data_IF_691501826630
#
_entry.id   IF_691501826630
#
_cell.length_a   1.000
_cell.length_b   1.000
_cell.length_c   1.000
_cell.angle_alpha   90.00
_cell.angle_beta   90.00
_cell.angle_gamma   90.00
#
_symmetry.space_group_name_H-M   'P 1'
#
loop_
_entity.id
_entity.type
_entity.pdbx_description
1 polymer ?
#
# COMPACT_ATOMS: atom_id res chain seq x y z
N UNK A 1 28.59 33.79 1.53
CA UNK A 1 27.31 34.08 1.84
C UNK A 1 27.52 32.37 2.53
N UNK A 2 27.27 32.32 3.74
CA UNK A 2 27.03 30.74 3.88
C UNK A 2 25.87 30.08 3.82
N UNK A 3 25.29 29.22 2.87
CA UNK A 3 23.98 28.79 2.40
C UNK A 3 23.73 27.87 4.10
N UNK A 4 22.88 28.26 4.91
CA UNK A 4 21.98 27.77 5.86
C UNK A 4 21.73 26.36 5.08
N UNK A 5 21.87 24.90 5.51
CA UNK A 5 21.18 24.16 5.39
C UNK A 5 19.95 23.73 5.61
N UNK A 6 19.23 23.79 5.22
CA UNK A 6 17.64 23.80 5.92
C UNK A 6 17.22 23.14 7.14
N UNK A 7 17.03 23.70 8.21
CA UNK A 7 16.85 22.74 9.70
C UNK A 7 16.00 21.63 9.29
N UNK A 8 16.65 20.50 10.21
CA UNK A 8 15.83 19.70 10.67
C UNK A 8 13.91 19.94 10.78
N UNK A 9 13.05 19.30 9.98
CA UNK A 9 12.32 19.45 10.22
C UNK A 9 11.91 18.04 11.12
N UNK A 10 11.63 18.79 12.45
CA UNK A 10 11.92 18.00 13.16
C UNK A 10 10.40 17.20 12.96
N UNK A 11 10.26 16.33 12.43
CA UNK A 11 9.06 14.97 12.49
C UNK A 11 8.08 14.88 13.86
N UNK A 12 7.37 15.63 14.02
CA UNK A 12 6.58 15.03 15.47
C UNK A 12 6.03 13.65 15.11
N UNK A 13 6.71 12.64 15.45
CA UNK A 13 6.06 11.34 15.49
C UNK A 13 4.52 11.29 16.59
N UNK A 14 3.69 11.98 15.98
CA UNK A 14 2.64 12.27 16.63
C UNK A 14 1.60 10.56 16.67
N UNK A 15 1.89 9.64 15.66
CA UNK A 15 0.89 8.51 15.16
C UNK A 15 1.48 7.08 15.39
N UNK A 16 2.44 7.36 15.71
CA UNK A 16 3.67 6.16 16.28
C UNK A 16 2.61 5.18 17.87
N UNK A 17 2.20 6.33 18.43
CA UNK A 17 2.05 5.62 19.69
C UNK A 17 0.76 4.91 20.08
N UNK A 18 -0.13 4.45 18.65
CA UNK A 18 -0.74 3.09 18.71
C UNK A 18 -0.13 2.04 18.21
N UNK A 19 0.71 1.73 18.98
CA UNK A 19 1.36 0.00 18.34
C UNK A 19 0.02 -0.67 18.33
N UNK A 20 -0.95 -0.55 18.17
CA UNK A 20 -2.36 -2.37 18.41
C UNK A 20 -2.57 -1.75 17.27
N UNK A 21 -2.90 -0.17 16.42
CA UNK A 21 -3.62 -0.01 14.92
C UNK A 21 -2.76 0.80 14.28
N UNK A 22 -1.62 0.47 13.89
CA UNK A 22 -1.00 1.14 12.71
C UNK A 22 -1.58 1.75 11.61
N UNK A 23 -1.81 3.01 11.53
CA UNK A 23 -2.41 3.45 10.35
C UNK A 23 -0.97 4.05 8.80
N UNK A 24 0.31 3.50 9.25
CA UNK A 24 0.66 3.33 8.35
C UNK A 24 1.87 2.17 8.56
N UNK A 25 2.28 1.45 7.80
CA UNK A 25 3.54 0.36 8.23
C UNK A 25 4.22 0.13 6.68
N UNK A 26 5.20 -0.86 6.57
CA UNK A 26 6.33 -1.11 6.15
C UNK A 26 6.70 -2.74 5.79
N UNK A 27 7.47 -2.84 4.33
CA UNK A 27 8.04 -3.73 3.90
C UNK A 27 9.43 -3.43 4.14
N UNK A 28 10.19 -3.93 4.90
CA UNK A 28 11.45 -3.65 5.78
C UNK A 28 12.56 -4.89 5.83
N UNK A 29 11.99 -5.94 5.41
CA UNK A 29 12.29 -7.56 5.64
C UNK A 29 13.82 -7.62 4.65
N UNK A 30 14.15 -7.06 3.55
CA UNK A 30 15.35 -7.07 3.15
C UNK A 30 16.35 -5.88 2.87
N UNK A 31 16.82 -5.15 1.45
CA UNK A 31 17.45 -4.29 1.45
C UNK A 31 16.53 -3.14 1.39
N UNK A 32 15.38 -2.83 0.96
CA UNK A 32 14.38 -2.19 0.60
C UNK A 32 13.51 -1.81 1.99
N UNK A 33 13.02 -0.29 2.34
CA UNK A 33 12.21 0.02 3.21
C UNK A 33 10.84 0.80 2.33
N UNK A 34 10.02 0.09 2.35
CA UNK A 34 8.72 0.53 1.62
C UNK A 34 7.35 0.31 2.05
N UNK A 35 6.79 1.92 2.47
CA UNK A 35 5.81 2.59 3.25
C UNK A 35 4.58 2.30 2.77
N UNK A 36 3.18 2.25 3.39
CA UNK A 36 2.15 2.28 2.94
C UNK A 36 0.94 2.46 4.60
N UNK A 37 0.07 3.27 3.54
CA UNK A 37 -1.21 3.29 4.98
C UNK A 37 -1.83 2.96 4.58
N UNK A 38 -2.95 2.88 5.47
CA UNK A 38 -4.30 1.72 5.24
C UNK A 38 -5.20 2.12 4.62
N UNK A 39 -5.27 3.55 3.86
CA UNK A 39 -5.65 3.66 2.53
C UNK A 39 -5.43 3.08 1.20
N UNK A 40 -4.06 2.32 1.69
CA UNK A 40 -3.60 1.80 0.25
C UNK A 40 -2.63 2.57 -0.56
N UNK A 41 -2.62 4.13 0.01
CA UNK A 41 -1.44 4.83 -0.69
C UNK A 41 -0.60 4.70 0.25
N UNK A 42 0.77 4.72 -0.82
CA UNK A 42 2.09 5.63 -0.58
C UNK A 42 1.89 6.22 0.19
N UNK A 43 3.12 6.38 1.41
CA UNK A 43 3.69 7.35 2.35
C UNK A 43 4.57 7.99 2.55
N UNK A 44 5.04 8.82 3.07
CA UNK A 44 6.56 9.69 3.16
C UNK A 44 6.54 9.41 4.67
N UNK A 45 5.18 9.34 5.49
CA UNK A 45 4.97 9.25 6.73
C UNK A 45 5.57 8.17 7.46
N UNK A 46 6.38 8.38 8.47
CA UNK A 46 7.05 6.40 9.31
C UNK A 46 8.61 6.88 8.57
N UNK A 47 8.60 7.17 7.72
CA UNK A 47 9.94 6.88 6.98
C UNK A 47 11.04 8.01 7.43
N UNK A 48 12.16 7.75 8.10
CA UNK A 48 13.51 8.74 8.50
C UNK A 48 13.83 9.53 7.56
N UNK A 49 13.74 9.36 6.33
CA UNK A 49 14.36 10.52 5.46
C UNK A 49 12.61 11.03 4.52
N UNK A 50 11.51 10.96 5.42
CA UNK A 50 11.08 11.58 4.61
C UNK A 50 10.29 11.31 3.10
N UNK A 51 10.64 9.74 2.65
CA UNK A 51 10.55 8.84 1.69
C UNK A 51 9.27 7.97 2.02
N UNK A 52 8.69 7.40 0.67
CA UNK A 52 8.19 6.67 0.66
C UNK A 52 8.84 5.09 0.37
N UNK A 53 9.99 5.20 0.06
CA UNK A 53 10.90 3.97 -0.28
C UNK A 53 12.74 4.96 0.02
N UNK A 54 12.99 4.04 0.99
CA UNK A 54 14.64 4.12 1.27
C UNK A 54 15.38 2.71 0.56
N UNK A 55 16.44 3.32 0.04
CA UNK A 55 17.46 1.80 -0.83
C UNK A 55 18.78 2.47 -0.67
N UNK A 56 19.76 2.07 0.00
CA UNK A 56 19.65 0.42 0.35
C UNK A 56 18.92 0.87 1.72
N UNK A 57 18.08 0.22 2.65
CA UNK A 57 17.63 0.66 3.90
C UNK A 57 18.32 1.55 4.74
N UNK A 58 17.73 2.19 5.52
CA UNK A 58 18.44 3.32 6.51
C UNK A 58 19.61 4.17 5.81
N UNK A 59 19.61 4.52 4.68
CA UNK A 59 20.02 5.40 3.47
C UNK A 59 19.46 6.42 2.65
N UNK A 60 19.67 6.77 1.63
CA UNK A 60 19.22 7.75 0.84
C UNK A 60 17.63 7.26 0.35
N UNK A 61 16.77 7.90 0.12
CA UNK A 61 14.87 8.33 -0.53
C UNK A 61 15.40 7.03 -2.33
N UNK A 62 14.49 6.46 -2.81
CA UNK A 62 14.14 6.33 -4.05
C UNK A 62 12.96 6.42 -4.55
N UNK A 63 12.28 6.67 -4.00
CA UNK A 63 10.43 6.99 -4.16
C UNK A 63 10.49 7.76 -3.60
N UNK A 64 9.91 9.03 -4.04
CA UNK A 64 8.85 9.90 -2.49
C UNK A 64 7.83 9.83 -2.62
N UNK A 65 6.72 9.25 -3.59
CA UNK A 65 5.23 8.65 -3.21
C UNK A 65 5.01 8.28 -4.76
N UNK A 66 4.10 6.54 -4.08
CA UNK A 66 3.56 6.23 -5.39
C UNK A 66 1.83 5.89 -5.03
N UNK A 67 1.64 5.78 -5.98
CA UNK A 67 -0.20 5.13 -5.90
C UNK A 67 -0.37 4.51 -6.93
N UNK A 68 -2.03 4.00 -6.81
CA UNK A 68 -2.44 3.14 -8.10
C UNK A 68 -3.61 4.27 -8.45
N UNK A 69 -3.64 3.95 -9.81
CA UNK A 69 -4.42 5.28 -9.99
C UNK A 69 -5.66 4.28 -11.27
N UNK A 70 -6.76 4.93 -11.45
CA UNK A 70 -7.60 4.30 -12.96
C UNK A 70 -8.50 5.32 -13.13
N UNK A 71 -9.10 5.23 -14.16
CA UNK A 71 -9.78 5.84 -14.98
C UNK A 71 -11.02 5.01 -15.36
N UNK A 72 -12.24 5.71 -15.34
CA UNK A 72 -13.66 4.91 -15.52
C UNK A 72 -14.52 5.43 -16.28
N UNK A 73 -15.13 4.74 -17.52
CA UNK A 73 -15.93 5.47 -18.37
C UNK A 73 -17.53 4.39 -18.19
N UNK A 74 -18.45 5.13 -17.81
CA UNK A 74 -19.84 4.69 -18.32
C UNK A 74 -21.16 5.20 -18.86
N UNK A 75 -22.11 5.01 -19.94
CA UNK A 75 -22.75 5.06 -20.29
C UNK A 75 -23.90 6.13 -19.39
N UNK A 76 -23.74 5.71 -18.45
CA UNK A 76 -24.82 6.16 -16.85
C UNK A 76 -24.08 7.70 -16.38
N UNK A 77 -22.66 7.91 -17.01
CA UNK A 77 -21.89 9.16 -16.36
C UNK A 77 -22.80 10.20 -17.28
N UNK A 78 -22.94 11.35 -16.46
CA UNK A 78 -23.14 12.79 -17.30
C UNK A 78 -22.38 13.12 -17.93
N UNK A 79 -22.91 13.25 -19.62
CA UNK A 79 -22.07 14.39 -20.64
C UNK A 79 -21.14 15.23 -20.04
N UNK A 80 -21.38 15.88 -18.63
CA UNK A 80 -20.15 17.14 -18.17
C UNK A 80 -19.26 16.42 -17.72
N UNK A 81 -19.13 15.16 -17.32
CA UNK A 81 -18.23 14.62 -16.77
C UNK A 81 -18.61 12.74 -16.60
N UNK A 82 -18.26 12.27 -18.10
CA UNK A 82 -17.97 11.00 -18.66
C UNK A 82 -17.04 9.94 -18.07
N UNK A 83 -15.80 10.39 -17.78
CA UNK A 83 -14.78 9.85 -16.70
C UNK A 83 -14.84 10.12 -15.79
N UNK A 84 -15.16 9.22 -14.61
CA UNK A 84 -14.50 9.25 -13.59
C UNK A 84 -13.22 8.68 -12.87
N UNK A 85 -12.13 9.25 -11.59
CA UNK A 85 -10.90 9.04 -11.79
C UNK A 85 -10.88 8.60 -10.22
N UNK A 86 -9.94 7.36 -9.56
CA UNK A 86 -9.97 7.14 -8.98
C UNK A 86 -8.23 6.78 -8.19
N UNK A 87 -8.31 6.02 -6.60
CA UNK A 87 -6.94 5.88 -6.61
C UNK A 87 -6.27 6.77 -5.96
N UNK A 88 -4.76 6.68 -5.49
CA UNK A 88 -3.83 7.84 -5.01
C UNK A 88 -2.91 8.60 -5.58
N UNK A 89 -2.66 9.69 -5.49
CA UNK A 89 -1.25 10.06 -6.07
C UNK A 89 -0.81 11.01 -4.73
N UNK A 90 -0.38 12.20 -4.70
CA UNK A 90 -0.28 13.28 -3.15
C UNK A 90 -1.68 13.64 -2.90
N UNK A 91 -2.84 12.89 -3.55
CA UNK A 91 -3.63 13.47 -2.94
C UNK A 91 -4.59 11.34 -3.04
N UNK A 92 -5.35 11.61 -1.65
CA UNK A 92 -5.84 10.25 -1.43
C UNK A 92 -7.52 9.88 -1.90
N UNK A 93 -7.65 9.33 -2.56
CA UNK A 93 -9.04 9.12 -3.45
C UNK A 93 -9.74 7.94 -2.78
N UNK A 94 -8.89 7.62 -1.66
CA UNK A 94 -9.40 5.88 -0.82
C UNK A 94 -9.65 6.22 0.76
N UNK A 95 -10.46 5.54 1.60
CA UNK A 95 -10.19 5.25 2.53
C UNK A 95 -10.42 4.16 3.46
N UNK A 96 -9.70 4.07 4.37
CA UNK A 96 -9.97 2.00 5.18
C UNK A 96 -11.18 1.87 4.90
N UNK A 97 -11.34 0.36 4.68
CA UNK A 97 -12.59 -0.48 5.07
C UNK A 97 -12.87 -1.06 4.01
N UNK A 98 -13.65 -2.11 4.33
CA UNK A 98 -14.32 -2.63 3.20
C UNK A 98 -15.76 -2.37 2.97
N UNK A 99 -16.38 -2.88 1.69
CA UNK A 99 -17.96 -2.28 1.31
C UNK A 99 -18.23 -3.29 2.08
N UNK A 100 -19.89 -3.06 2.11
CA UNK A 100 -20.92 -3.57 3.62
C UNK A 100 -21.97 -3.36 2.31
N UNK A 101 -22.46 -5.04 2.50
CA UNK A 101 -23.26 -5.31 2.11
C UNK A 101 -24.77 -6.14 2.67
N UNK A 102 -25.89 -5.67 2.30
CA UNK A 102 -26.84 -6.39 3.08
C UNK A 102 -27.10 -7.89 2.74
N UNK A 103 -27.93 -8.33 3.38
CA UNK A 103 -28.69 -10.18 2.92
C UNK A 103 -28.87 -10.28 1.41
N UNK A 104 -29.37 -8.70 0.75
CA UNK A 104 -29.55 -8.87 -0.72
C UNK A 104 -28.83 -9.04 -1.76
N UNK A 105 -27.23 -8.80 -1.61
CA UNK A 105 -26.33 -8.23 -2.33
C UNK A 105 -26.19 -6.80 -2.31
N UNK A 106 -26.80 -5.86 -1.99
CA UNK A 106 -26.63 -4.20 -2.49
C UNK A 106 -26.06 -3.44 -1.20
N UNK A 107 -24.74 -2.88 -1.83
CA UNK A 107 -23.89 -2.10 -1.25
C UNK A 107 -25.10 -0.91 -0.46
N UNK A 108 -24.82 -1.19 0.95
CA UNK A 108 -25.31 -0.27 1.70
C UNK A 108 -24.22 0.73 2.67
N UNK A 109 -22.97 0.83 2.55
CA UNK A 109 -22.12 1.59 2.59
C UNK A 109 -20.81 0.78 3.05
N UNK A 110 -19.90 1.70 3.79
CA UNK A 110 -18.22 1.01 3.92
C UNK A 110 -18.49 1.44 5.19
N UNK A 111 -17.65 -0.08 6.05
CA UNK A 111 -17.19 0.25 7.26
C UNK A 111 -16.44 1.32 7.67
N UNK A 112 -16.25 1.31 8.71
CA UNK A 112 -15.49 2.88 9.67
C UNK A 112 -13.93 2.25 9.54
N UNK A 113 -13.76 3.43 8.74
CA UNK A 113 -12.64 3.51 8.78
C UNK A 113 -11.17 3.51 10.24
N UNK A 114 -11.63 3.77 11.00
CA UNK A 114 -10.91 3.76 12.71
C UNK A 114 -10.89 2.53 12.85
N UNK A 115 -11.76 1.14 12.25
CA UNK A 115 -11.46 0.40 12.88
C UNK A 115 -10.41 -0.55 11.89
N UNK A 116 -9.99 -0.16 11.13
CA UNK A 116 -8.78 -0.70 10.09
C UNK A 116 -7.56 0.24 10.46
N UNK A 117 -6.14 -1.14 10.09
CA UNK A 117 -5.01 -0.19 10.19
C UNK A 117 -4.45 -1.17 8.99
N UNK A 118 -2.91 -0.88 9.22
CA UNK A 118 -1.92 -1.83 7.98
C UNK A 118 -1.47 -3.36 9.12
N UNK A 119 -1.95 -4.26 8.21
CA UNK A 119 -1.66 -5.63 8.59
C UNK A 119 -0.23 -6.05 8.16
N UNK A 120 0.59 -6.14 9.16
CA UNK A 120 2.06 -6.52 8.77
C UNK A 120 2.40 -7.84 9.37
N UNK A 121 2.72 -9.01 8.67
CA UNK A 121 3.01 -10.23 9.65
C UNK A 121 4.32 -10.20 8.71
N UNK A 122 5.50 -11.46 9.60
CA UNK A 122 6.37 -11.77 9.41
C UNK A 122 6.75 -13.66 9.84
N UNK A 123 7.05 -14.29 8.61
CA UNK A 123 6.95 -15.67 9.45
C UNK A 123 7.54 -16.11 10.44
N UNK A 124 8.73 -15.44 10.67
CA UNK A 124 10.05 -15.68 11.68
C UNK A 124 9.81 -14.75 12.98
N UNK A 125 9.17 -13.89 12.80
CA UNK A 125 8.76 -13.13 13.79
C UNK A 125 9.07 -13.60 15.27
N UNK A 126 8.43 -14.65 15.96
CA UNK A 126 9.01 -15.52 17.39
C UNK A 126 10.59 -15.81 17.46
N UNK A 127 11.31 -15.61 16.40
CA UNK A 127 12.92 -16.02 16.40
C UNK A 127 13.60 -15.29 16.13
N UNK A 128 13.81 -13.91 15.55
CA UNK A 128 13.91 -12.81 14.79
C UNK A 128 14.39 -11.79 15.49
N UNK A 129 16.17 -11.64 15.28
CA UNK A 129 16.11 -10.28 15.80
C UNK A 129 15.72 -8.94 15.02
N UNK A 130 15.04 -8.45 15.92
CA UNK A 130 14.14 -7.34 15.40
C UNK A 130 14.53 -6.29 15.70
N UNK A 131 15.45 -5.72 16.10
CA UNK A 131 16.09 -4.75 16.18
C UNK A 131 16.34 -3.84 15.03
N UNK A 132 16.78 -4.41 13.68
CA UNK A 132 17.09 -3.49 12.71
C UNK A 132 15.18 -3.35 12.14
N UNK A 133 14.44 -4.12 12.00
CA UNK A 133 13.04 -3.66 11.76
C UNK A 133 12.69 -2.86 12.74
N UNK A 134 12.54 -3.05 14.14
CA UNK A 134 11.91 -1.55 15.15
C UNK A 134 12.42 -0.04 14.86
N UNK A 135 14.09 -0.61 14.56
CA UNK A 135 14.76 0.86 14.36
C UNK A 135 14.32 1.57 12.91
N UNK A 136 13.89 0.70 11.79
CA UNK A 136 13.33 1.24 10.45
C UNK A 136 11.97 1.98 10.92
N UNK A 137 11.13 1.29 11.72
CA UNK A 137 9.79 1.34 12.10
C UNK A 137 9.26 2.95 13.05
N UNK A 138 10.76 2.63 13.92
CA UNK A 138 10.66 3.81 15.05
C UNK A 138 11.09 5.13 14.18
N UNK A 139 12.03 4.71 12.95
CA UNK A 139 12.67 6.14 12.77
C UNK A 139 13.74 6.22 13.20
N UNK A 140 14.43 5.66 13.85
CA UNK A 140 15.87 5.68 14.38
C UNK A 140 17.05 4.74 14.05
N UNK A 141 18.07 4.65 14.88
CA UNK A 141 19.20 3.77 14.62
C UNK A 141 18.93 2.24 15.40
N UNK A 142 19.94 1.27 15.10
CA UNK A 142 19.72 0.03 15.61
C UNK A 142 20.61 -0.04 17.07
N UNK A 143 21.31 1.33 17.18
CA UNK A 143 22.20 1.49 18.31
C UNK A 143 20.91 2.42 19.57
N UNK A 144 19.92 2.89 18.86
CA UNK A 144 19.21 3.65 19.38
C UNK A 144 18.03 3.21 19.71
N UNK A 145 17.51 2.45 19.05
CA UNK A 145 16.09 1.41 19.19
C UNK A 145 16.15 0.66 21.02
N UNK A 146 15.13 0.94 21.28
CA UNK A 146 14.91 0.54 23.09
C UNK A 146 14.30 -0.29 22.82
N UNK A 147 14.14 -1.26 24.25
CA UNK A 147 13.48 -2.81 24.25
C UNK A 147 12.18 -2.57 24.10
N UNK A 148 11.42 -1.68 24.45
CA UNK A 148 10.32 -1.33 24.42
C UNK A 148 9.86 -1.37 22.93
N UNK A 149 10.07 -0.48 21.95
CA UNK A 149 10.44 -0.45 20.74
C UNK A 149 10.01 -2.09 20.51
N UNK A 150 11.60 -2.33 20.39
CA UNK A 150 11.09 -3.98 19.65
C UNK A 150 10.15 -4.63 20.16
N UNK A 151 9.80 -4.67 21.59
CA UNK A 151 8.69 -5.48 22.37
C UNK A 151 7.11 -5.37 21.43
N UNK A 152 7.01 -3.71 21.10
CA UNK A 152 6.07 -3.34 20.71
C UNK A 152 5.98 -3.87 19.06
N UNK A 153 6.99 -4.02 18.22
CA UNK A 153 6.75 -4.78 16.56
C UNK A 153 6.75 -5.95 16.83
N UNK A 154 6.99 -6.68 17.81
CA UNK A 154 6.66 -8.07 18.49
C UNK A 154 5.49 -8.56 18.50
N UNK A 155 4.96 -7.53 19.52
CA UNK A 155 3.54 -8.05 19.81
C UNK A 155 2.42 -7.30 18.69
N UNK A 156 3.09 -6.43 17.68
CA UNK A 156 2.50 -6.01 16.65
C UNK A 156 2.08 -7.39 15.48
N UNK A 157 3.07 -7.89 15.12
CA UNK A 157 3.13 -9.29 14.58
C UNK A 157 2.51 -10.38 15.08
N UNK A 158 2.47 -10.85 16.58
CA UNK A 158 1.39 -11.62 17.19
C UNK A 158 0.52 -11.00 17.22
N UNK A 159 -0.17 -10.03 17.02
CA UNK A 159 -1.23 -9.27 16.85
C UNK A 159 -2.37 -9.57 15.25
N UNK A 160 -1.09 -9.24 14.70
CA UNK A 160 -1.79 -9.00 13.50
C UNK A 160 -1.83 -10.78 12.98
N UNK A 161 -0.74 -11.41 12.96
CA UNK A 161 -0.83 -13.12 13.34
C UNK A 161 -2.42 -13.73 13.39
N UNK A 162 -2.59 -13.53 14.63
CA UNK A 162 -3.64 -14.24 15.66
C UNK A 162 -4.93 -13.34 14.96
N UNK A 163 -4.80 -12.31 13.99
CA UNK A 163 -6.25 -11.50 13.95
C UNK A 163 -6.13 -11.39 12.17
N UNK A 164 -5.23 -11.51 11.65
CA UNK A 164 -5.22 -11.82 10.16
C UNK A 164 -6.72 -11.67 9.34
N UNK A 165 -6.80 -11.01 8.42
CA UNK A 165 -8.23 -10.63 8.04
C UNK A 165 -8.37 -11.29 6.70
N UNK A 166 -7.86 -12.55 7.03
CA UNK A 166 -8.81 -13.30 5.61
C UNK A 166 -9.94 -13.81 5.19
N UNK A 167 -11.16 -13.20 5.82
CA UNK A 167 -12.49 -13.41 5.70
C UNK A 167 -12.11 -11.99 4.87
N UNK A 168 -11.50 -11.14 4.97
CA UNK A 168 -11.92 -9.71 3.86
C UNK A 168 -10.81 -9.95 2.76
N UNK A 169 -10.35 -11.00 2.52
CA UNK A 169 -9.37 -11.53 1.27
C UNK A 169 -7.83 -11.45 1.24
N UNK A 170 -7.31 -11.24 2.87
CA UNK A 170 -5.58 -10.94 3.07
C UNK A 170 -5.39 -12.14 3.05
N UNK A 171 -4.52 -12.53 1.82
CA UNK A 171 -3.65 -13.65 1.44
C UNK A 171 -2.95 -14.29 2.76
N UNK A 172 -3.12 -16.27 2.27
CA UNK A 172 -2.65 -16.79 3.66
C UNK A 172 -2.21 -18.11 2.77
N UNK A 173 -1.31 -18.64 3.13
CA UNK A 173 -0.81 -20.18 2.74
C UNK A 173 -1.55 -21.09 3.93
N UNK A 174 -3.03 -22.23 3.25
CA UNK A 174 -3.54 -23.17 3.98
C UNK A 174 -2.66 -24.02 3.85
N UNK A 175 -2.20 -24.46 4.94
CA UNK A 175 -1.41 -25.76 5.45
C UNK A 175 -2.15 -26.93 4.73
N UNK A 176 -3.61 -26.80 5.74
CA UNK A 176 -3.82 -28.05 6.04
C UNK A 176 -5.11 -28.53 4.70
N UNK A 177 -5.37 -26.97 3.69
CA UNK A 177 -6.31 -27.38 2.85
C UNK A 177 -7.60 -27.42 2.84
N UNK A 178 -8.65 -27.14 4.14
CA UNK A 178 -9.19 -26.60 4.66
C UNK A 178 -10.18 -25.67 4.03
N UNK A 179 -9.52 -24.98 3.51
CA UNK A 179 -10.01 -23.31 3.02
C UNK A 179 -10.10 -22.46 3.83
N UNK A 180 -10.15 -22.51 5.25
CA UNK A 180 -10.16 -22.07 6.61
C UNK A 180 -9.23 -21.15 7.44
N UNK A 181 -8.96 -19.93 7.47
CA UNK A 181 -7.95 -19.64 8.13
C UNK A 181 -7.97 -19.91 9.66
N UNK A 182 -7.18 -20.69 9.98
CA UNK A 182 -6.99 -21.26 11.55
C UNK A 182 -4.70 -20.26 11.64
N UNK A 183 -5.11 -19.71 12.87
CA UNK A 183 -3.80 -19.05 12.63
C UNK A 183 -2.37 -20.14 13.52
N UNK A 184 -3.14 -20.91 13.96
CA UNK A 184 -2.42 -22.14 14.57
C UNK A 184 -1.73 -23.19 13.76
N UNK A 185 -2.89 -22.89 12.47
CA UNK A 185 -2.36 -23.89 11.44
C UNK A 185 -1.78 -23.54 9.92
N UNK A 186 -2.30 -22.05 9.90
CA UNK A 186 -1.85 -21.78 8.69
C UNK A 186 -0.75 -20.76 8.81
N UNK A 187 -0.35 -20.02 7.86
CA UNK A 187 0.58 -18.87 7.90
C UNK A 187 -0.23 -17.91 7.11
N UNK A 188 0.02 -16.61 7.89
CA UNK A 188 -0.55 -15.48 7.33
C UNK A 188 -0.09 -14.89 6.30
N UNK A 189 -0.40 -13.84 5.69
CA UNK A 189 0.59 -13.32 4.13
C UNK A 189 0.62 -14.08 2.99
N UNK A 190 1.28 -13.68 2.21
CA UNK A 190 1.52 -13.99 0.28
C UNK A 190 2.31 -15.35 0.77
N UNK A 191 2.21 -16.61 -0.16
CA UNK A 191 2.17 -17.81 0.09
C UNK A 191 4.19 -17.73 -0.36
N UNK A 192 4.65 -17.73 1.00
CA UNK A 192 6.08 -18.42 0.47
C UNK A 192 6.98 -17.15 0.97
N UNK A 193 6.42 -15.53 1.21
CA UNK A 193 6.97 -14.89 1.59
C UNK A 193 7.50 -15.02 3.07
N UNK A 194 8.54 -14.01 3.23
CA UNK A 194 8.83 -13.53 4.68
C UNK A 194 8.57 -12.54 4.93
N UNK A 195 7.99 -11.51 4.54
CA UNK A 195 7.12 -10.61 5.16
C UNK A 195 6.21 -10.08 4.37
N UNK A 196 4.59 -9.82 4.75
CA UNK A 196 3.70 -9.49 3.97
C UNK A 196 3.44 -7.83 4.45
N UNK A 197 2.61 -6.74 3.83
CA UNK A 197 2.03 -6.09 4.13
C UNK A 197 0.80 -6.22 3.68
N UNK A 198 -0.26 -5.79 4.25
CA UNK A 198 -1.71 -5.54 3.73
C UNK A 198 -2.57 -4.52 3.96
N UNK A 199 -3.68 -4.44 3.13
CA UNK A 199 -4.68 -3.15 3.65
C UNK A 199 -5.54 -3.32 2.59
N UNK A 200 -7.07 -3.04 2.85
CA UNK A 200 -8.09 -2.98 2.58
C UNK A 200 -8.65 -1.51 2.51
N UNK A 201 -9.20 -0.88 1.47
CA UNK A 201 -10.03 0.41 1.29
C UNK A 201 -10.37 1.16 -0.03
N UNK A 202 -11.54 1.39 -0.06
CA UNK A 202 -12.65 1.85 -0.83
C UNK A 202 -12.96 3.51 -1.18
N UNK A 203 -13.87 3.88 -1.97
CA UNK A 203 -14.18 5.00 -2.66
C UNK A 203 -15.91 5.22 -1.89
N UNK A 204 -16.48 4.29 -1.03
CA UNK A 204 -17.91 4.49 -1.43
C UNK A 204 -17.91 5.52 -0.14
N UNK A 205 -18.90 6.87 -0.37
CA UNK A 205 -18.99 7.38 0.41
C UNK A 205 -19.66 7.56 2.05
N UNK A 206 -20.86 6.74 2.25
CA UNK A 206 -21.61 6.72 3.33
C UNK A 206 -20.92 5.22 4.64
N UNK A 207 -20.60 5.82 5.61
CA UNK A 207 -20.59 5.23 6.83
C UNK A 207 -21.31 4.38 7.18
N UNK A 208 -20.92 3.03 7.59
CA UNK A 208 -21.65 2.21 8.30
C UNK A 208 -21.97 1.66 9.55
N UNK A 209 -22.48 1.70 10.63
CA UNK A 209 -22.30 0.41 11.96
C UNK A 209 -22.10 -0.95 11.18
N UNK A 210 -21.82 -1.88 12.57
CA UNK A 210 -21.94 -3.06 12.09
C UNK A 210 -23.21 -4.05 11.70
N UNK A 211 -24.39 -3.23 12.08
CA UNK A 211 -25.62 -3.56 11.18
C UNK A 211 -25.75 -3.19 10.28
N UNK A 212 -24.69 -2.39 9.58
CA UNK A 212 -25.31 -1.68 7.93
C UNK A 212 -26.16 -0.59 7.86
N UNK A 213 -26.01 0.38 9.11
CA UNK A 213 -27.03 1.59 9.75
C UNK A 213 -25.97 2.45 9.52
N UNK A 214 -26.49 3.43 8.53
CA UNK A 214 -25.73 4.91 8.22
C UNK A 214 -25.68 5.51 9.71
N UNK A 215 -24.37 5.75 9.93
CA UNK A 215 -24.01 6.63 11.45
C UNK A 215 -24.01 7.67 11.10
N UNK A 216 -24.23 8.68 10.16
CA UNK A 216 -24.70 10.18 9.99
C UNK A 216 -22.99 10.50 9.51
N UNK A 217 -21.89 9.93 9.90
CA UNK A 217 -20.59 10.76 9.63
C UNK A 217 -20.33 9.81 7.89
N UNK A 218 -20.73 11.35 7.21
CA UNK A 218 -20.36 10.97 6.22
C UNK A 218 -18.74 11.56 6.18
N UNK A 219 -17.93 10.98 5.92
CA UNK A 219 -16.67 11.77 6.03
C UNK A 219 -16.53 12.60 4.44
N UNK A 220 -16.67 13.85 4.93
CA UNK A 220 -16.61 15.37 4.35
C UNK A 220 -15.24 15.12 3.25
N UNK A 221 -14.35 14.18 4.05
CA UNK A 221 -13.70 13.45 2.69
C UNK A 221 -13.97 12.36 2.38
N UNK A 222 -15.31 12.27 1.41
CA UNK A 222 -15.19 11.31 0.48
C UNK A 222 -14.10 11.30 -0.06
N UNK A 223 -13.84 9.99 -0.22
CA UNK A 223 -12.63 9.84 -1.27
C UNK A 223 -12.59 10.51 -2.47
N UNK A 224 -12.30 11.71 -2.94
CA UNK A 224 -12.60 12.70 -4.37
C UNK A 224 -11.35 12.79 -5.11
N UNK A 225 -10.65 11.52 -5.49
CA UNK A 225 -9.42 12.26 -6.42
C UNK A 225 -10.22 13.41 -7.27
N UNK A 226 -9.22 14.48 -7.09
CA UNK A 226 -9.38 15.59 -7.76
C UNK A 226 -10.56 16.09 -7.87
N UNK A 227 -11.74 15.50 -6.84
CA UNK A 227 -13.08 16.25 -7.02
C UNK A 227 -13.91 15.46 -7.82
N UNK A 228 -12.98 14.30 -8.39
CA UNK A 228 -13.99 13.17 -9.56
C UNK A 228 -15.34 12.40 -8.51
N UNK A 229 -16.52 12.39 -8.88
CA UNK A 229 -17.57 11.63 -8.09
C UNK A 229 -17.06 10.10 -7.57
N UNK A 230 -17.00 9.38 -6.57
CA UNK A 230 -16.58 8.12 -6.35
C UNK A 230 -17.17 7.05 -7.68
N UNK A 231 -16.66 5.71 -7.90
CA UNK A 231 -16.89 5.30 -8.62
C UNK A 231 -17.62 3.60 -7.89
N UNK A 232 -17.39 3.61 -6.43
CA UNK A 232 -17.94 2.21 -6.00
C UNK A 232 -16.91 1.21 -6.54
N UNK A 233 -15.56 1.19 -5.44
CA UNK A 233 -14.79 0.26 -5.53
C UNK A 233 -14.27 0.12 -4.36
N UNK A 234 -13.75 -1.08 -3.86
CA UNK A 234 -13.09 -1.48 -3.03
C UNK A 234 -11.61 -1.97 -3.34
N UNK A 235 -10.27 -1.70 -3.35
CA UNK A 235 -8.90 -2.01 -3.44
C UNK A 235 -8.46 -3.04 -2.36
N UNK A 236 -8.03 -3.97 -2.67
CA UNK A 236 -7.09 -4.47 -1.90
C UNK A 236 -5.48 -4.31 -2.38
N UNK A 237 -4.39 -3.92 -1.43
CA UNK A 237 -3.28 -4.21 -1.83
C UNK A 237 -2.07 -5.12 -0.61
N UNK A 238 -1.78 -6.19 -1.40
CA UNK A 238 -0.84 -6.61 -0.97
C UNK A 238 0.65 -6.83 -1.88
N UNK A 239 1.53 -6.05 -0.54
CA UNK A 239 3.21 -6.16 -0.54
C UNK A 239 3.62 -7.08 0.37
N UNK A 240 4.37 -7.55 -0.43
CA UNK A 240 5.55 -8.52 0.22
C UNK A 240 6.86 -8.68 -0.31
N UNK A 241 7.81 -9.15 0.65
CA UNK A 241 9.59 -9.52 0.18
C UNK A 241 9.79 -10.48 1.01
N UNK A 242 11.54 -10.60 0.86
CA UNK A 242 11.56 -11.97 0.58
C UNK A 242 13.06 -11.50 1.99
N UNK A 243 13.57 -12.10 2.78
CA UNK A 243 14.71 -11.86 3.56
C UNK A 243 16.27 -12.47 2.90
N UNK A 244 16.39 -11.86 2.01
CA UNK A 244 17.41 -12.02 1.28
C UNK A 244 18.41 -11.17 1.64
N UNK A 245 19.66 -11.15 1.24
CA UNK A 245 20.82 -10.10 1.40
C UNK A 245 20.88 -9.57 0.19
N UNK A 246 22.01 -8.40 0.22
CA UNK A 246 21.82 -7.35 -0.88
C UNK A 246 22.40 -8.25 -2.46
N UNK A 247 22.95 -8.87 -2.64
CA UNK A 247 23.73 -10.00 -3.55
C UNK A 247 22.95 -10.62 -4.17
N UNK A 248 21.61 -10.97 -3.36
CA UNK A 248 20.35 -11.89 -3.85
C UNK A 248 19.28 -11.06 -4.72
N UNK A 249 19.22 -11.06 -6.08
CA UNK A 249 17.93 -10.49 -6.69
C UNK A 249 17.01 -9.95 -6.04
N UNK A 250 16.12 -11.05 -5.29
CA UNK A 250 15.26 -10.53 -4.46
C UNK A 250 15.59 -10.06 -3.06
N UNK A 251 16.76 -10.00 -2.57
CA UNK A 251 17.13 -8.89 -1.66
C UNK A 251 16.45 -7.18 -1.74
N UNK A 252 16.20 -7.05 -3.48
CA UNK A 252 16.54 -5.71 -3.56
C UNK A 252 15.02 -5.45 -4.23
N UNK A 253 13.89 -6.04 -3.87
CA UNK A 253 12.59 -5.90 -4.40
C UNK A 253 11.87 -6.10 -3.50
N UNK A 254 10.32 -5.50 -3.82
CA UNK A 254 9.12 -5.33 -2.70
C UNK A 254 8.46 -6.00 -3.70
N UNK A 255 7.41 -6.95 -3.84
CA UNK A 255 6.43 -7.14 -4.92
C UNK A 255 4.90 -6.66 -3.91
N UNK A 256 4.54 -6.31 -5.14
CA UNK A 256 2.96 -5.77 -4.84
C UNK A 256 2.05 -5.87 -5.52
N UNK A 257 0.63 -6.68 -4.84
CA UNK A 257 -0.39 -6.97 -5.91
C UNK A 257 -1.50 -6.20 -5.75
N UNK A 258 -1.99 -5.33 -6.36
CA UNK A 258 -3.33 -4.58 -6.16
C UNK A 258 -4.55 -5.04 -6.74
N UNK A 259 -5.67 -5.57 -5.93
CA UNK A 259 -7.18 -5.79 -6.38
C UNK A 259 -8.24 -4.94 -6.25
N UNK A 260 -8.55 -4.71 -7.41
CA UNK A 260 -9.53 -3.64 -7.60
C UNK A 260 -11.22 -4.63 -7.93
N UNK A 261 -12.22 -4.44 -6.96
CA UNK A 261 -13.30 -5.25 -6.98
C UNK A 261 -14.15 -3.84 -7.56
N UNK A 262 -14.96 -3.74 -8.36
CA UNK A 262 -16.69 -3.17 -8.61
C UNK A 262 -17.17 -3.53 -7.94
N UNK A 263 -18.13 -2.38 -6.69
CA UNK A 263 -18.97 -3.56 -5.64
C UNK A 263 -20.34 -2.48 -5.56
N UNK A 264 -20.10 -1.10 -6.69
CA UNK A 264 -21.24 -0.10 -6.83
C UNK A 264 -21.07 0.89 -5.52
N UNK A 265 -22.04 1.79 -5.63
CA UNK A 265 -22.55 2.89 -4.63
C UNK A 265 -23.64 2.49 -3.93
N UNK A 266 -23.77 3.03 -2.46
CA UNK A 266 -25.18 2.52 -2.02
C UNK A 266 -26.70 2.81 -2.82
N UNK A 267 -27.50 2.30 -2.98
CA UNK A 267 -28.90 2.39 -3.62
C UNK A 267 -29.55 3.75 -3.67
N UNK A 268 -29.06 4.32 -2.23
CA UNK A 268 -29.98 5.41 -1.53
C UNK A 268 -28.42 6.88 -2.76
N UNK A 269 -28.09 6.37 -3.06
CA UNK A 269 -26.98 7.56 -3.76
C UNK A 269 -27.15 8.36 -4.78
N UNK A 270 -27.71 9.68 -4.91
CA UNK A 270 -27.93 10.34 -6.01
C UNK A 270 -26.64 10.22 -6.85
N UNK A 271 -25.40 10.09 -6.89
CA UNK A 271 -24.52 9.61 -8.00
C UNK A 271 -24.94 8.26 -8.48
N UNK A 272 -24.42 8.74 -9.85
CA UNK A 272 -24.95 7.90 -10.96
C UNK A 272 -23.96 6.63 -10.77
N UNK A 273 -24.48 5.08 -10.62
CA UNK A 273 -24.10 4.18 -10.67
C UNK A 273 -24.31 2.67 -11.36
N UNK A 274 -23.62 2.63 -12.24
CA UNK A 274 -23.54 1.84 -13.45
C UNK A 274 -23.90 0.63 -13.15
N UNK A 275 -24.68 -0.30 -13.76
CA UNK A 275 -24.59 -2.04 -14.19
C UNK A 275 -23.02 -2.73 -14.17
N UNK A 276 -22.11 -1.60 -15.56
CA UNK A 276 -21.37 -2.30 -15.89
C UNK A 276 -20.52 -0.91 -16.38
N UNK A 277 -19.05 -1.29 -16.10
CA UNK A 277 -18.12 -0.12 -16.68
C UNK A 277 -18.14 -0.68 -18.11
N UNK A 278 -18.09 0.47 -18.80
CA UNK A 278 -17.70 -0.06 -20.40
C UNK A 278 -16.08 0.27 -20.52
N UNK A 279 -15.21 0.88 -19.37
CA UNK A 279 -13.48 0.88 -19.76
C UNK A 279 -13.14 1.21 -18.78
N UNK A 280 -11.99 0.38 -18.05
CA UNK A 280 -11.35 0.60 -17.19
C UNK A 280 -9.65 0.73 -17.57
N UNK A 281 -9.10 1.67 -16.55
CA UNK A 281 -7.62 1.79 -16.97
C UNK A 281 -6.89 1.92 -15.35
N UNK A 282 -6.16 1.34 -15.78
CA UNK A 282 -5.37 1.02 -14.16
C UNK A 282 -3.92 1.73 -14.70
N UNK A 283 -3.17 2.87 -13.87
CA UNK A 283 -1.52 2.66 -13.66
C UNK A 283 -1.20 2.87 -12.65
N UNK A 284 0.26 2.18 -12.05
CA UNK A 284 0.76 3.03 -11.25
C UNK A 284 1.49 4.24 -11.62
N UNK A 285 1.04 5.10 -10.55
CA UNK A 285 1.47 6.41 -10.58
C UNK A 285 3.03 6.29 -9.27
N UNK A 286 4.14 7.39 -9.91
CA UNK A 286 5.07 7.37 -9.07
C UNK A 286 5.47 8.47 -9.37
N UNK A 287 6.31 8.91 -8.00
CA UNK A 287 7.37 10.55 -8.03
C UNK A 287 8.60 10.12 -7.42
N UNK A 288 9.14 9.46 -8.22
CA UNK A 288 10.48 8.94 -7.99
C UNK A 288 11.60 9.88 -7.45
N UNK A 289 12.61 9.64 -6.57
CA UNK A 289 13.09 11.16 -6.01
C UNK A 289 14.39 10.49 -5.77
N UNK A 290 15.82 10.12 -6.55
CA UNK A 290 16.84 9.21 -6.11
C UNK A 290 17.65 9.93 -5.27
N UNK A 291 17.58 10.24 -4.27
CA UNK A 291 18.48 11.41 -2.91
C UNK A 291 18.34 12.59 -3.37
N UNK A 292 18.70 13.22 -4.33
CA UNK A 292 18.98 14.89 -4.93
C UNK A 292 18.29 14.62 -6.13
N UNK A 293 16.76 14.59 -6.24
CA UNK A 293 15.82 14.81 -7.04
C UNK A 293 16.00 15.36 -8.55
N UNK A 294 16.89 16.87 -8.08
CA UNK A 294 16.80 17.66 -9.15
C UNK A 294 17.52 17.02 -10.70
N UNK A 295 18.32 16.24 -10.65
CA UNK A 295 19.14 15.78 -11.77
C UNK A 295 18.59 14.14 -11.86
N UNK A 296 17.62 13.41 -11.24
CA UNK A 296 16.79 12.59 -12.29
C UNK A 296 16.32 12.64 -13.42
N UNK A 297 16.88 11.01 -14.07
CA UNK A 297 15.91 11.09 -14.96
C UNK A 297 15.25 9.47 -15.69
N UNK A 298 13.89 9.47 -16.09
CA UNK A 298 13.24 8.43 -16.19
C UNK A 298 13.43 7.80 -17.47
N UNK A 299 13.16 6.41 -17.51
CA UNK A 299 13.37 5.95 -18.92
C UNK A 299 12.22 5.20 -18.94
N UNK A 300 12.11 4.09 -19.62
CA UNK A 300 10.86 2.96 -20.05
C UNK A 300 11.65 1.70 -21.07
N UNK A 301 11.36 0.73 -20.54
CA UNK A 301 11.90 -0.40 -21.47
C UNK A 301 9.81 -0.96 -22.14
N UNK A 302 9.41 -0.71 -23.01
CA UNK A 302 8.06 -1.16 -23.18
C UNK A 302 8.09 -2.73 -23.54
N UNK A 303 9.18 -3.66 -24.11
CA UNK A 303 8.78 -4.46 -24.20
C UNK A 303 9.09 -5.64 -22.95
N UNK A 304 9.76 -4.35 -22.29
CA UNK A 304 10.07 -5.32 -20.52
C UNK A 304 8.75 -5.20 -19.68
N UNK A 305 7.65 -3.99 -20.15
CA UNK A 305 6.59 -3.84 -19.70
C UNK A 305 7.10 -2.64 -18.29
N UNK A 306 8.63 -1.80 -18.27
CA UNK A 306 9.85 -1.43 -17.13
C UNK A 306 9.66 -0.19 -17.46
N UNK A 307 8.95 0.79 -15.96
CA UNK A 307 9.66 1.89 -15.89
C UNK A 307 10.34 2.25 -15.15
N UNK A 308 12.01 3.30 -15.37
CA UNK A 308 12.67 3.26 -14.54
C UNK A 308 12.95 4.53 -14.00
N UNK A 309 13.61 4.88 -13.10
CA UNK A 309 14.48 6.33 -12.85
C UNK A 309 16.16 6.28 -12.44
N UNK A 310 16.76 6.70 -12.94
CA UNK A 310 18.37 6.72 -12.83
C UNK A 310 18.97 8.44 -12.47
N UNK A 311 19.82 8.07 -12.22
CA UNK A 311 20.44 9.77 -11.31
C UNK A 311 21.38 10.42 -13.11
N UNK A 312 21.32 11.70 -13.04
CA UNK A 312 21.68 12.11 -14.48
C UNK A 312 23.53 13.08 -14.33
N UNK A 313 23.84 12.53 -12.75
CA UNK A 313 24.97 12.84 -12.40
C UNK A 313 25.81 11.74 -12.02
N UNK A 314 26.93 12.03 -12.15
CA UNK A 314 27.60 10.66 -11.69
C UNK A 314 27.82 10.96 -10.06
N UNK A 315 27.65 11.41 -9.35
CA UNK A 315 27.89 11.98 -8.07
C UNK A 315 26.30 12.66 -7.66
N UNK A 316 25.86 12.21 -6.75
CA UNK A 316 24.52 12.32 -5.62
C UNK A 316 24.78 12.97 -4.66
N UNK A 317 24.37 13.62 -4.28
CA UNK A 317 24.19 14.79 -2.84
C UNK A 317 24.46 14.04 -1.84
N UNK A 318 23.11 13.27 -1.82
CA UNK A 318 22.93 12.47 -0.31
C UNK A 318 23.31 11.21 -0.85
N UNK A 319 23.63 10.21 -1.79
CA UNK A 319 23.83 9.04 -2.04
C UNK A 319 25.69 8.96 -1.37
N UNK A 320 26.11 10.21 -2.43
CA UNK A 320 27.93 10.30 -2.02
C UNK A 320 27.90 10.77 -1.39
N UNK A 321 27.48 11.96 -1.05
CA UNK A 321 27.91 12.99 -0.59
C UNK A 321 27.57 12.67 1.30
N UNK A 322 26.85 12.06 1.55
CA UNK A 322 26.31 12.02 2.91
C UNK A 322 26.48 10.29 3.08
N UNK A 323 26.15 9.38 2.83
CA UNK A 323 25.89 8.19 2.52
C UNK A 323 27.37 7.24 2.20
N UNK A 324 28.27 8.15 1.26
CA UNK A 324 29.22 7.39 0.33
C UNK A 324 29.48 6.43 -0.13
N UNK A 325 28.10 6.10 -1.05
CA UNK A 325 27.05 4.83 -1.73
C UNK A 325 27.26 5.54 -3.27
N UNK A 326 27.55 4.47 -3.97
CA UNK A 326 26.99 5.11 -5.17
C UNK A 326 25.35 5.70 -5.51
N UNK A 327 24.83 6.11 -6.13
CA UNK A 327 23.25 6.80 -6.25
C UNK A 327 22.81 5.47 -7.19
N UNK A 328 21.92 4.50 -6.35
CA UNK A 328 21.29 3.88 -7.19
C UNK A 328 20.36 4.21 -8.67
N UNK A 329 19.66 3.34 -8.97
CA UNK A 329 18.63 2.97 -10.14
C UNK A 329 17.51 2.46 -9.39
N UNK A 330 16.28 2.92 -9.64
CA UNK A 330 15.19 1.84 -9.26
C UNK A 330 14.03 2.02 -10.43
N UNK A 331 12.95 0.94 -10.31
CA UNK A 331 11.77 1.47 -11.25
C UNK A 331 10.81 0.09 -10.66
N UNK A 332 9.68 -0.07 -11.88
CA UNK A 332 8.67 -0.90 -11.83
C UNK A 332 8.30 -1.91 -13.02
N UNK A 333 8.27 -2.87 -12.72
CA UNK A 333 8.05 -3.88 -13.18
C UNK A 333 6.48 -4.31 -13.33
N UNK A 334 6.03 -4.83 -14.17
CA UNK A 334 4.36 -4.79 -14.55
C UNK A 334 4.98 -6.48 -15.20
N UNK A 335 4.71 -6.96 -14.00
CA UNK A 335 5.22 -8.76 -14.15
C UNK A 335 3.82 -9.67 -14.51
N UNK A 336 2.59 -9.09 -13.89
CA UNK A 336 1.14 -9.04 -14.41
C UNK A 336 0.72 -7.61 -14.54
N UNK A 337 -0.08 -8.14 -15.89
CA UNK A 337 -1.26 -6.76 -16.07
C UNK A 337 -2.65 -7.41 -15.57
N UNK A 338 -3.47 -6.04 -15.47
CA UNK A 338 -5.00 -6.19 -15.30
C UNK A 338 -5.14 -7.69 -15.66
N UNK A 339 -5.54 -8.84 -14.65
CA UNK A 339 -5.99 -9.88 -14.83
C UNK A 339 -7.51 -9.80 -14.56
N UNK A 340 -9.03 -10.31 -15.46
CA UNK A 340 -10.05 -10.34 -14.74
C UNK A 340 -10.27 -11.59 -14.07
N UNK A 341 -10.90 -11.91 -12.81
CA UNK A 341 -10.64 -13.13 -12.24
C UNK A 341 -11.98 -13.84 -12.03
N UNK A 342 -12.53 -13.41 -13.73
CA UNK A 342 -13.72 -14.50 -14.12
C UNK A 342 -13.14 -15.49 -15.23
N UNK A 343 -13.88 -16.17 -15.08
CA UNK A 343 -13.65 -17.25 -16.38
C UNK A 343 -14.29 -17.32 -17.18
N UNK A 344 -13.48 -16.20 -18.60
CA UNK A 344 -14.51 -15.63 -19.54
C UNK A 344 -14.88 -16.65 -20.85
N UNK A 345 -14.04 -17.72 -21.05
CA UNK A 345 -14.34 -18.67 -21.79
C UNK A 345 -15.01 -20.30 -21.16
N UNK A 346 -14.96 -20.09 -19.85
CA UNK A 346 -15.50 -21.78 -18.84
C UNK A 346 -14.53 -22.55 -19.22
N UNK A 347 -13.21 -22.34 -19.41
CA UNK A 347 -11.88 -23.23 -19.39
C UNK A 347 -11.77 -23.74 -17.77
N UNK A 348 -11.82 -22.56 -17.19
CA UNK A 348 -11.52 -23.14 -15.60
C UNK A 348 -10.66 -22.73 -15.55
N UNK A 349 -10.08 -21.46 -15.88
CA UNK A 349 -8.76 -20.69 -15.90
C UNK A 349 -8.84 -19.35 -15.24
N UNK A 350 -8.96 -18.34 -14.45
CA UNK A 350 -9.48 -17.29 -13.87
C UNK A 350 -7.81 -16.66 -14.21
N UNK A 351 -7.48 -16.27 -15.14
CA UNK A 351 -6.64 -15.26 -15.10
C UNK A 351 -6.34 -14.78 -17.12
N UNK A 352 -7.54 -15.03 -17.61
CA UNK A 352 -7.94 -14.34 -18.76
C UNK A 352 -7.92 -12.83 -18.78
#
# INVERSE_FOLDING_TARGET
AKSTVASEAAFKSTDIDEVSNPAISVVNINNMAYWIEKSGAGTTAGSPNGQQADYPIFTGGLIYEDGMLWGVKADEYPESAPVRVGGSTYYKGMKAGFVVHDADGNVVGADDPVNHHVWRVRTDFMTADLTKDAANFYATTASNVTAEQIQNVYDQYESDWMNWPAAWGAPYEDVNGDEVFDPNTDIPGYPGAHQTVWTISNDVPTIVDANGVPTGESTNTAPNLYGADPVGVELRVTMWGYAFGASDPLGNVVFKKAELTYTGLETSSEIANPEVLDSVYFTQWSDPDLGTYTDDYVGTDVDLSFGYVYNGNRLDGVFNGIYNLPCPAGGYDFLQGPADNRDIDGDGDMTE
#
